data_IF_898672017818
#
_entry.id   IF_898672017818
#
_cell.length_a   1.000
_cell.length_b   1.000
_cell.length_c   1.000
_cell.angle_alpha   90.00
_cell.angle_beta   90.00
_cell.angle_gamma   90.00
#
_symmetry.space_group_name_H-M   'P 1'
#
loop_
_entity.id
_entity.type
_entity.pdbx_description
1 polymer ?
#
# COMPACT_ATOMS: atom_id res chain seq x y z
N UNK A 1 21.94 -6.67 -2.54
CA UNK A 1 21.02 -7.39 -1.54
C UNK A 1 19.77 -6.24 -0.93
N UNK A 2 19.75 -5.06 -1.93
CA UNK A 2 18.76 -4.10 -1.11
C UNK A 2 17.13 -4.06 -1.96
N UNK A 3 17.59 -4.46 -3.57
CA UNK A 3 16.57 -5.14 -4.06
C UNK A 3 15.25 -5.95 -3.80
N UNK A 4 15.87 -6.86 -3.10
CA UNK A 4 15.14 -8.02 -2.66
C UNK A 4 14.18 -7.61 -1.17
N UNK A 5 14.60 -6.39 -0.72
CA UNK A 5 14.19 -6.04 0.79
C UNK A 5 13.05 -5.01 -0.14
N UNK A 6 13.11 -4.17 -0.83
CA UNK A 6 11.90 -3.59 -1.43
C UNK A 6 10.71 -4.08 -2.15
N UNK A 7 11.32 -5.08 -2.87
CA UNK A 7 10.02 -5.69 -3.67
C UNK A 7 9.14 -6.58 -2.39
N UNK A 8 9.73 -7.27 -1.38
CA UNK A 8 8.82 -7.62 -0.01
C UNK A 8 8.03 -6.38 0.80
N UNK A 9 9.01 -5.24 0.87
CA UNK A 9 7.50 -4.41 1.48
C UNK A 9 6.56 -3.85 0.16
N UNK A 10 6.62 -3.99 -0.95
CA UNK A 10 5.69 -3.43 -1.38
C UNK A 10 4.67 -4.87 -1.76
N UNK A 11 4.84 -6.22 -1.72
CA UNK A 11 4.29 -7.31 -1.34
C UNK A 11 3.45 -6.99 -0.32
N UNK A 12 4.14 -7.05 0.83
CA UNK A 12 3.57 -6.24 2.15
C UNK A 12 2.44 -5.55 1.88
N UNK A 13 2.59 -4.06 1.90
CA UNK A 13 1.73 -2.84 1.25
C UNK A 13 0.44 -3.85 0.41
N UNK A 14 0.42 -4.37 -0.19
CA UNK A 14 -0.34 -4.42 -1.30
C UNK A 14 -1.34 -5.29 -0.63
N UNK A 15 -0.68 -6.35 0.21
CA UNK A 15 -1.50 -7.62 0.45
C UNK A 15 -2.31 -6.74 1.76
N UNK A 16 -2.05 -6.13 3.04
CA UNK A 16 -2.64 -5.36 3.53
C UNK A 16 -3.64 -4.58 2.88
N UNK A 17 -3.30 -3.76 1.86
CA UNK A 17 -4.53 -3.05 1.18
C UNK A 17 -5.43 -3.50 1.20
N UNK A 18 -5.41 -5.36 0.03
CA UNK A 18 -6.26 -5.91 -0.32
C UNK A 18 -7.35 -6.39 1.59
N UNK A 19 -6.19 -6.75 2.22
CA UNK A 19 -7.49 -6.92 3.03
C UNK A 19 -8.53 -6.13 3.88
N UNK A 20 -7.77 -5.10 3.85
CA UNK A 20 -8.27 -3.75 4.66
C UNK A 20 -9.38 -3.34 3.94
N UNK A 21 -9.70 -3.18 2.16
CA UNK A 21 -10.41 -2.54 1.66
C UNK A 21 -11.37 -3.79 1.30
N UNK A 22 -11.02 -4.86 0.97
CA UNK A 22 -12.22 -6.30 1.00
C UNK A 22 -12.71 -6.39 -0.56
N UNK A 23 -12.12 -5.41 -1.60
CA UNK A 23 -12.92 -5.35 -3.11
C UNK A 23 -13.23 -4.26 -3.51
N UNK A 24 -12.87 -2.65 -2.59
CA UNK A 24 -13.72 -1.31 -2.34
C UNK A 24 -12.51 -1.08 -3.24
N UNK A 25 -13.03 0.53 -3.87
CA UNK A 25 -11.62 0.87 -4.77
C UNK A 25 -11.25 2.00 -4.07
N UNK A 26 -9.78 1.72 -4.63
CA UNK A 26 -8.92 2.82 -3.49
C UNK A 26 -7.69 2.98 -4.51
N UNK A 27 -7.41 4.31 -3.90
CA UNK A 27 -5.99 4.67 -5.13
C UNK A 27 -5.07 4.69 -4.50
N UNK A 28 -3.90 4.10 -4.66
CA UNK A 28 -2.33 4.21 -3.71
C UNK A 28 -1.87 5.78 -4.38
N UNK A 29 -1.72 6.76 -3.66
CA UNK A 29 -0.98 7.90 -4.16
C UNK A 29 0.48 7.92 -3.98
N UNK A 30 1.07 7.61 -2.52
CA UNK A 30 2.36 7.45 -2.33
C UNK A 30 2.58 6.41 -1.15
N UNK A 31 3.86 5.87 -1.41
CA UNK A 31 4.64 5.29 -0.23
C UNK A 31 5.87 6.37 0.27
N UNK A 32 5.89 6.21 1.70
CA UNK A 32 6.89 6.63 2.39
C UNK A 32 7.76 5.68 3.05
N UNK A 33 9.37 5.87 2.96
CA UNK A 33 10.35 4.99 2.81
C UNK A 33 11.50 5.73 4.12
N UNK A 34 10.91 6.65 4.66
CA UNK A 34 12.03 7.65 5.36
C UNK A 34 11.51 7.76 6.70
N UNK A 35 10.72 8.62 6.87
CA UNK A 35 10.64 9.08 8.24
C UNK A 35 8.99 7.58 8.95
N UNK A 36 8.11 7.13 8.09
CA UNK A 36 7.58 6.08 8.55
C UNK A 36 7.56 5.01 7.31
N UNK A 37 6.97 4.54 8.00
CA UNK A 37 6.96 2.96 6.63
C UNK A 37 5.93 3.07 6.78
N UNK A 38 5.37 3.44 5.53
CA UNK A 38 4.04 3.53 5.42
C UNK A 38 2.99 3.91 3.82
N UNK A 39 1.96 4.69 4.04
CA UNK A 39 1.38 4.90 2.54
C UNK A 39 0.39 5.56 2.29
N UNK A 40 0.00 6.55 1.70
CA UNK A 40 -1.28 7.08 2.20
C UNK A 40 -2.29 6.73 0.55
N UNK A 41 -3.85 6.33 0.92
CA UNK A 41 -4.48 6.01 -0.25
C UNK A 41 -5.84 6.82 0.15
N UNK A 42 -6.33 7.16 -1.58
CA UNK A 42 -7.84 7.57 -1.07
C UNK A 42 -9.03 6.99 -1.17
N UNK A 43 -9.79 6.87 -0.93
CA UNK A 43 -10.80 5.78 -0.86
C UNK A 43 -12.21 6.43 -1.68
N UNK A 44 -12.50 5.88 -2.69
CA UNK A 44 -13.69 6.01 -3.85
C UNK A 44 -14.63 5.05 -2.54
N UNK A 45 -15.74 5.98 -2.17
CA UNK A 45 -16.41 5.09 -1.54
C UNK A 45 -17.66 4.73 -2.90
N UNK A 46 -17.85 3.93 -3.20
CA UNK A 46 -18.64 3.18 -4.23
C UNK A 46 -19.69 3.66 -4.40
N UNK A 47 -20.63 4.62 -4.86
CA UNK A 47 -21.91 4.58 -4.84
C UNK A 47 -22.67 3.72 -5.20
#
# INVERSE_FOLDING_TARGET
>A
SGAHYGSYQIQFHETLLRRTFNGEAYQKLYSYHYLINGFAVLLSPQQ
#
